data_IF_222642774620
#
_entry.id   IF_222642774620
#
_cell.length_a   1.000
_cell.length_b   1.000
_cell.length_c   1.000
_cell.angle_alpha   90.00
_cell.angle_beta   90.00
_cell.angle_gamma   90.00
#
_symmetry.space_group_name_H-M   'P 1'
#
loop_
_entity.id
_entity.type
_entity.pdbx_description
1 polymer ?
#
# COMPACT_ATOMS: atom_id res chain seq x y z
N UNK A 1 13.59 -24.94 45.11
CA UNK A 1 14.97 -24.75 44.21
C UNK A 1 14.56 -26.17 43.29
N UNK A 2 14.18 -25.60 41.87
CA UNK A 2 15.10 -26.09 40.85
C UNK A 2 14.73 -25.74 39.55
N UNK A 3 15.12 -24.83 38.91
CA UNK A 3 15.28 -24.08 37.50
C UNK A 3 14.82 -25.51 36.35
N UNK A 4 13.83 -25.17 35.48
CA UNK A 4 13.85 -26.47 34.31
C UNK A 4 14.22 -25.98 33.29
N UNK A 5 14.95 -26.52 32.12
CA UNK A 5 15.08 -25.79 31.12
C UNK A 5 13.96 -26.54 29.73
N UNK A 6 13.68 -25.00 29.20
CA UNK A 6 12.40 -25.26 27.88
C UNK A 6 13.55 -26.03 27.10
N UNK A 7 13.57 -27.35 26.41
CA UNK A 7 13.45 -27.81 24.80
C UNK A 7 12.64 -27.54 24.10
N UNK A 8 12.67 -26.13 23.03
CA UNK A 8 12.10 -26.25 21.88
C UNK A 8 12.27 -27.21 21.03
N UNK A 9 10.92 -28.36 20.84
CA UNK A 9 10.87 -29.62 20.14
C UNK A 9 9.44 -29.02 18.93
N UNK A 10 9.85 -29.23 17.38
CA UNK A 10 9.42 -28.94 16.60
C UNK A 10 8.14 -29.70 16.50
N UNK A 11 6.85 -28.85 16.46
CA UNK A 11 5.43 -29.69 16.26
C UNK A 11 5.17 -29.40 15.25
N UNK A 12 5.22 -30.50 14.39
CA UNK A 12 4.12 -30.72 12.99
C UNK A 12 2.52 -31.42 12.55
N UNK A 13 2.06 -30.77 12.25
CA UNK A 13 0.36 -31.43 11.72
C UNK A 13 -0.28 -31.86 13.03
N UNK A 14 -1.60 -31.73 13.38
CA UNK A 14 -2.82 -32.28 12.58
C UNK A 14 -4.14 -31.10 13.16
N UNK A 15 -5.64 -31.01 12.55
CA UNK A 15 -5.92 -31.40 11.61
C UNK A 15 -6.89 -30.14 10.84
N UNK A 16 -7.59 -30.18 9.48
CA UNK A 16 -8.30 -29.73 8.64
C UNK A 16 -9.29 -29.47 9.66
N UNK A 17 -9.94 -28.36 8.86
CA UNK A 17 -11.72 -27.77 9.29
C UNK A 17 -11.82 -27.43 7.83
N UNK A 18 -12.81 -27.54 7.36
CA UNK A 18 -12.73 -27.36 5.62
C UNK A 18 -13.77 -26.13 5.42
N UNK A 19 -13.32 -25.06 4.58
CA UNK A 19 -14.29 -24.37 3.50
C UNK A 19 -13.94 -24.19 2.08
N UNK A 20 -13.73 -25.23 0.83
CA UNK A 20 -13.20 -24.59 -0.27
C UNK A 20 -14.31 -23.60 -1.07
N UNK A 21 -14.04 -22.52 -0.90
CA UNK A 21 -14.66 -21.55 -1.46
C UNK A 21 -14.67 -20.35 -1.55
N UNK A 22 -13.10 -19.47 -1.75
CA UNK A 22 -12.60 -18.17 -1.28
C UNK A 22 -11.15 -17.66 -1.94
N UNK A 23 -10.74 -19.02 -2.77
CA UNK A 23 -9.45 -19.01 -3.19
C UNK A 23 -9.22 -17.79 -4.10
N UNK A 24 -9.90 -16.70 -4.69
CA UNK A 24 -9.56 -16.12 -6.14
C UNK A 24 -9.35 -14.35 -5.34
N UNK A 25 -10.02 -14.29 -3.91
CA UNK A 25 -10.15 -13.08 -3.63
C UNK A 25 -8.75 -12.33 -2.65
N UNK A 26 -8.10 -13.51 -1.59
CA UNK A 26 -6.98 -13.69 -1.08
C UNK A 26 -6.02 -13.10 -1.89
N UNK A 27 -5.98 -13.60 -3.05
CA UNK A 27 -4.39 -13.58 -3.94
C UNK A 27 -3.79 -12.00 -4.53
N UNK A 28 -5.28 -11.79 -5.24
CA UNK A 28 -5.95 -10.38 -5.97
C UNK A 28 -5.65 -9.49 -4.57
N UNK A 29 -6.15 -9.93 -3.34
CA UNK A 29 -5.91 -8.62 -2.09
C UNK A 29 -4.20 -8.39 -1.96
N UNK A 30 -3.52 -9.82 -2.16
CA UNK A 30 -1.94 -9.69 -1.76
C UNK A 30 -0.97 -8.92 -2.74
N UNK A 31 -1.60 -9.04 -3.73
CA UNK A 31 -1.01 -8.46 -5.30
C UNK A 31 -1.38 -6.56 -4.86
N UNK A 32 -2.58 -5.82 -4.97
CA UNK A 32 -2.93 -4.78 -4.61
C UNK A 32 -2.26 -3.92 -3.49
N UNK A 33 -2.32 -4.70 -2.11
CA UNK A 33 -1.45 -4.39 -1.21
C UNK A 33 0.15 -4.13 -1.16
N UNK A 34 0.74 -4.93 -2.14
CA UNK A 34 2.25 -4.89 -2.54
C UNK A 34 2.31 -3.83 -3.46
N UNK A 35 1.28 -3.72 -4.50
CA UNK A 35 2.16 -2.87 -5.57
C UNK A 35 1.80 -1.10 -4.71
N UNK A 36 0.29 -0.83 -4.06
CA UNK A 36 0.03 0.31 -2.99
C UNK A 36 1.10 0.71 -2.25
N UNK A 37 2.14 -0.48 -1.62
CA UNK A 37 2.65 -0.47 -0.62
C UNK A 37 3.79 -0.01 -1.07
N UNK A 38 4.69 -0.52 -2.40
CA UNK A 38 5.57 -0.29 -3.33
C UNK A 38 5.68 1.27 -3.54
N UNK A 39 4.31 2.19 -3.38
CA UNK A 39 4.50 3.57 -4.36
C UNK A 39 3.49 4.41 -3.02
N UNK A 40 3.42 4.13 -2.32
CA UNK A 40 3.35 5.06 -1.36
C UNK A 40 4.28 5.99 -0.86
N UNK A 41 6.11 5.74 -1.33
CA UNK A 41 7.08 6.51 -1.26
C UNK A 41 6.79 7.53 -2.21
N UNK A 42 6.07 7.42 -3.55
CA UNK A 42 5.51 8.53 -4.21
C UNK A 42 4.86 10.28 -3.74
N UNK A 43 3.80 9.42 -3.50
CA UNK A 43 2.55 9.90 -2.13
C UNK A 43 3.48 11.24 -0.78
N UNK A 44 4.71 10.23 0.04
CA UNK A 44 5.85 11.14 0.43
C UNK A 44 6.37 12.23 0.03
N UNK A 45 6.98 11.62 -1.20
CA UNK A 45 8.18 12.33 -2.08
C UNK A 45 7.39 13.46 -2.70
N UNK A 46 6.23 13.42 -3.44
CA UNK A 46 4.64 14.40 -3.59
C UNK A 46 5.02 15.86 -2.46
N UNK A 47 4.27 15.25 -1.48
CA UNK A 47 4.64 16.94 -0.23
C UNK A 47 5.81 17.58 0.38
N UNK A 48 7.01 16.56 0.08
CA UNK A 48 8.44 16.78 -0.15
C UNK A 48 8.57 18.23 -1.22
N UNK A 49 8.41 17.69 -2.26
CA UNK A 49 8.51 18.14 -3.44
C UNK A 49 7.21 19.66 -3.65
N UNK A 50 6.39 19.33 -3.11
CA UNK A 50 5.28 20.35 -2.52
C UNK A 50 6.09 21.67 -1.70
N UNK A 51 6.09 21.24 -0.57
CA UNK A 51 6.99 21.98 0.46
C UNK A 51 8.41 22.64 -0.33
N UNK A 52 8.73 21.81 -1.14
CA UNK A 52 9.93 22.70 -1.61
C UNK A 52 9.70 23.48 -3.13
N UNK A 53 8.81 23.82 -3.26
CA UNK A 53 8.16 24.59 -4.01
C UNK A 53 8.27 24.16 -6.11
N UNK A 54 8.97 22.82 -5.93
CA UNK A 54 8.95 22.10 -6.92
C UNK A 54 7.54 21.86 -7.64
N UNK A 55 7.29 21.83 -9.27
CA UNK A 55 6.04 21.77 -9.95
C UNK A 55 5.51 20.97 -10.09
N UNK A 56 4.06 20.66 -9.90
CA UNK A 56 3.60 19.73 -9.84
C UNK A 56 3.54 18.52 -11.04
N UNK A 57 4.03 19.09 -12.39
CA UNK A 57 4.72 18.66 -13.87
C UNK A 57 5.13 17.22 -13.18
N UNK A 58 6.40 17.69 -12.49
CA UNK A 58 7.74 17.25 -11.86
C UNK A 58 7.02 16.04 -11.24
N UNK A 59 6.59 16.18 -10.34
CA UNK A 59 6.11 15.35 -9.16
C UNK A 59 4.87 14.28 -10.24
N UNK A 60 4.16 14.37 -11.21
CA UNK A 60 3.23 13.86 -12.11
C UNK A 60 4.32 13.02 -12.90
N UNK A 61 5.29 13.57 -13.30
CA UNK A 61 6.57 12.36 -14.32
C UNK A 61 6.78 11.36 -13.37
N UNK A 62 7.18 11.31 -12.05
CA UNK A 62 7.10 10.26 -11.03
C UNK A 62 6.29 9.29 -11.45
N UNK A 63 5.25 9.62 -11.07
CA UNK A 63 4.20 8.59 -11.15
C UNK A 63 3.92 7.69 -12.69
N UNK A 64 4.40 8.38 -13.79
CA UNK A 64 4.17 7.17 -15.37
C UNK A 64 4.95 6.27 -15.14
N UNK A 65 5.55 6.04 -14.35
CA UNK A 65 6.51 4.81 -13.90
C UNK A 65 5.31 3.48 -13.41
N UNK A 66 4.53 3.74 -12.97
CA UNK A 66 2.86 3.12 -13.04
C UNK A 66 2.69 2.29 -13.51
N UNK A 67 2.17 3.69 -15.41
CA UNK A 67 1.27 3.45 -16.15
C UNK A 67 1.25 2.23 -16.65
N UNK A 68 2.88 1.40 -16.62
CA UNK A 68 2.93 0.10 -17.39
C UNK A 68 2.82 -0.81 -16.23
N UNK A 69 2.89 -0.88 -14.66
CA UNK A 69 2.32 -1.22 -14.08
C UNK A 69 1.42 -2.06 -13.35
N UNK A 70 0.32 -1.07 -13.39
CA UNK A 70 -1.20 -0.88 -13.17
C UNK A 70 -1.79 0.46 -13.68
N UNK A 71 -2.75 0.24 -14.54
CA UNK A 71 -3.34 1.38 -15.09
C UNK A 71 -4.24 2.37 -13.64
N UNK A 72 -4.68 1.27 -12.82
CA UNK A 72 -6.02 1.73 -11.51
C UNK A 72 -4.90 2.71 -10.61
N UNK A 73 -3.84 1.94 -10.45
CA UNK A 73 -2.30 2.65 -9.20
C UNK A 73 -1.84 3.64 -10.27
N UNK A 74 -1.93 3.68 -11.32
CA UNK A 74 -1.75 5.31 -12.36
C UNK A 74 -2.28 6.57 -11.62
N UNK A 75 -3.81 5.98 -12.30
CA UNK A 75 -4.63 7.10 -12.29
C UNK A 75 -5.45 7.29 -10.08
N UNK A 76 -5.12 6.37 -9.52
CA UNK A 76 -4.84 6.40 -8.01
C UNK A 76 -3.95 7.31 -7.54
N UNK A 77 -2.32 7.47 -8.17
CA UNK A 77 -1.25 7.75 -7.83
C UNK A 77 -1.41 9.34 -8.13
N UNK A 78 -1.71 9.65 -9.58
CA UNK A 78 -1.79 11.06 -10.14
C UNK A 78 -3.21 11.50 -9.05
N UNK A 79 -4.06 10.72 -8.74
CA UNK A 79 -4.85 11.71 -7.74
C UNK A 79 -4.23 12.08 -6.47
N UNK A 80 -3.49 10.98 -6.19
CA UNK A 80 -2.99 11.32 -4.37
C UNK A 80 -1.53 12.43 -4.72
N UNK A 81 -0.90 12.53 -5.32
CA UNK A 81 -0.17 13.45 -6.05
C UNK A 81 -0.73 15.20 -6.17
N UNK A 82 -1.64 14.93 -6.43
CA UNK A 82 -3.16 16.28 -6.57
C UNK A 82 -3.32 16.75 -5.28
N UNK A 83 -3.61 15.78 -4.71
CA UNK A 83 -3.79 15.62 -2.79
C UNK A 83 -2.98 16.63 -2.35
N UNK A 84 -1.97 15.87 -2.34
CA UNK A 84 -0.35 16.34 -1.73
C UNK A 84 0.11 17.48 -2.19
N UNK A 85 -0.54 18.27 -3.65
CA UNK A 85 -0.07 19.22 -3.66
C UNK A 85 -1.12 20.56 -3.31
N UNK A 86 -2.54 20.22 -3.43
CA UNK A 86 -3.38 20.79 -2.98
C UNK A 86 -3.70 21.00 -1.18
N UNK A 87 -3.37 19.99 -0.19
CA UNK A 87 -3.44 19.97 0.98
C UNK A 87 -1.75 18.79 1.43
N UNK A 88 -0.87 19.12 1.55
CA UNK A 88 0.45 18.55 2.34
C UNK A 88 -0.19 17.78 3.48
N UNK A 89 -0.80 18.62 4.31
CA UNK A 89 -0.77 18.31 5.87
C UNK A 89 -1.74 17.03 6.27
N UNK A 90 -3.31 16.94 5.36
CA UNK A 90 -4.50 16.18 4.78
C UNK A 90 -3.76 15.16 4.43
N UNK A 91 -2.79 15.18 3.21
CA UNK A 91 -2.23 13.90 2.92
C UNK A 91 -1.25 13.44 3.98
N UNK A 92 -0.23 13.86 4.54
CA UNK A 92 0.24 13.25 5.36
C UNK A 92 -0.40 12.57 7.12
N UNK A 93 -1.52 13.35 7.10
CA UNK A 93 -2.60 12.56 7.68
C UNK A 93 -2.70 11.05 7.27
N UNK A 94 -3.52 11.44 5.72
CA UNK A 94 -3.85 9.98 5.62
C UNK A 94 -3.07 8.62 5.36
N UNK A 95 -1.54 9.36 5.37
CA UNK A 95 -0.28 8.01 4.99
C UNK A 95 -0.54 7.73 6.51
N UNK A 96 -0.23 8.63 7.54
CA UNK A 96 -0.30 8.03 8.67
C UNK A 96 -1.40 7.27 9.13
N UNK A 97 -2.86 7.49 8.96
CA UNK A 97 -3.67 6.94 9.62
C UNK A 97 -3.97 5.48 8.61
N UNK A 98 -2.98 5.31 7.81
CA UNK A 98 -3.29 4.56 6.72
C UNK A 98 -4.71 4.38 5.44
N UNK A 99 -5.66 5.67 5.62
CA UNK A 99 -6.45 5.50 5.25
C UNK A 99 -6.25 6.04 3.13
N UNK A 100 -4.62 6.27 3.07
CA UNK A 100 -4.04 6.44 1.48
C UNK A 100 -3.79 5.24 1.19
N UNK A 101 -3.23 4.13 2.40
CA UNK A 101 -2.83 2.66 1.44
C UNK A 101 -4.42 1.91 1.63
N UNK A 102 -5.45 2.12 2.21
CA UNK A 102 -6.73 1.64 2.07
C UNK A 102 -7.68 2.08 0.93
N UNK A 103 -7.30 3.43 0.12
CA UNK A 103 -7.84 3.70 -1.03
C UNK A 103 -6.81 3.41 -2.00
N UNK A 104 -5.71 3.36 -2.18
CA UNK A 104 -4.83 2.67 -3.38
C UNK A 104 -5.65 1.02 -2.74
N UNK A 105 -5.44 0.63 -2.53
CA UNK A 105 -5.91 -0.81 -2.40
C UNK A 105 -6.98 -1.13 -2.99
N UNK A 106 -8.12 -0.54 -2.43
CA UNK A 106 -9.75 -0.44 -3.16
C UNK A 106 -9.98 0.11 -4.69
N UNK A 107 -8.72 0.79 -5.00
CA UNK A 107 -8.81 1.55 -5.84
C UNK A 107 -7.95 0.40 -7.35
N UNK A 108 -7.17 0.26 -6.79
CA UNK A 108 -5.92 -0.82 -7.37
C UNK A 108 -7.52 -2.56 -7.56
N UNK A 109 -8.14 -2.89 -6.50
CA UNK A 109 -9.16 -4.33 -7.29
C UNK A 109 -10.13 -3.90 -7.38
N UNK A 110 -10.81 -2.54 -7.74
CA UNK A 110 -11.82 -2.24 -8.81
C UNK A 110 -12.77 -2.92 -8.48
N UNK A 111 -13.30 -2.46 -7.48
CA UNK A 111 -15.27 -2.70 -6.71
C UNK A 111 -15.81 -1.74 -8.08
#
# INVERSE_FOLDING_TARGET
>A
MKKTYIKVACACLFMIGGLIGSGVAHSQSGLADAYCQAYMPVVHQAVDFRRQGIPIDVSLGVTDSAFDTNQSLWRWLRSAVRSAYADPNGTINSLRDGSAMRSCVSAVRGF
#
